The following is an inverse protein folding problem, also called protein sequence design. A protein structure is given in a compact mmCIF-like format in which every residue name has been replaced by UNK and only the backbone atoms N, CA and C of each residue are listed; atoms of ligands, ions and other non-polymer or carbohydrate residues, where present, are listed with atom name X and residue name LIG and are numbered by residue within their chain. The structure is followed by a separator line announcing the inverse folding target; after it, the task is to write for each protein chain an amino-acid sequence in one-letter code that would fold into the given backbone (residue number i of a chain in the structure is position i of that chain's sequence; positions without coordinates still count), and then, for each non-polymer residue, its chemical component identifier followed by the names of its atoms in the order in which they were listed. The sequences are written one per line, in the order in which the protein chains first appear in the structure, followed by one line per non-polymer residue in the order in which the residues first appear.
data_IF_275357171619
#
_entry.id   IF_275357171619
#
_cell.length_a   1.000
_cell.length_b   1.000
_cell.length_c   1.000
_cell.angle_alpha   90.00
_cell.angle_beta   90.00
_cell.angle_gamma   90.00
#
_symmetry.space_group_name_H-M   'P 1'
#
loop_
_entity.id
_entity.type
_entity.pdbx_description
1 polymer ?
#
# COMPACT_ATOMS: atom_id res chain seq x y z
N UNK A 1 -7.53 16.43 2.08
CA UNK A 1 -6.03 16.86 2.68
C UNK A 1 -5.41 15.72 2.33
N UNK A 2 -5.31 14.49 2.15
CA UNK A 2 -5.23 13.16 2.31
C UNK A 2 -4.57 12.72 1.17
N UNK A 3 -5.12 13.53 0.08
CA UNK A 3 -5.32 13.09 -2.05
C UNK A 3 -4.11 14.11 -1.94
N UNK A 4 -3.95 15.28 -1.34
CA UNK A 4 -2.76 16.20 -2.09
C UNK A 4 -1.74 15.67 -1.24
N UNK A 5 -1.48 15.53 -0.38
CA UNK A 5 -0.15 14.82 0.06
C UNK A 5 0.09 13.80 -0.20
N UNK A 6 -0.57 13.10 -0.86
CA UNK A 6 -0.43 11.79 -1.72
C UNK A 6 0.26 11.93 -2.88
N UNK A 7 -0.61 12.74 -3.37
CA UNK A 7 -0.11 13.30 -4.76
C UNK A 7 0.71 14.12 -5.15
N UNK A 8 0.71 15.26 -4.14
CA UNK A 8 2.44 15.94 -4.23
C UNK A 8 3.23 15.27 -4.02
N UNK A 9 3.50 14.59 -3.15
CA UNK A 9 4.58 13.59 -2.45
C UNK A 9 5.05 12.46 -4.05
N UNK A 10 3.67 11.94 -4.37
CA UNK A 10 4.50 10.45 -5.23
C UNK A 10 4.94 11.73 -6.57
N UNK A 11 4.27 12.72 -6.81
CA UNK A 11 4.44 13.31 -7.89
C UNK A 11 6.21 13.92 -7.73
N UNK A 12 6.22 14.43 -6.38
CA UNK A 12 7.85 15.40 -6.41
C UNK A 12 8.83 14.19 -6.45
N UNK A 13 8.64 13.20 -5.65
CA UNK A 13 9.70 12.60 -5.41
C UNK A 13 9.62 11.46 -7.01
N UNK A 14 8.76 11.10 -7.64
CA UNK A 14 9.06 10.26 -8.69
C UNK A 14 9.43 11.26 -9.99
N UNK A 15 8.89 12.36 -9.70
CA UNK A 15 9.88 13.21 -11.06
C UNK A 15 11.27 13.61 -10.38
N UNK A 16 11.45 13.47 -9.57
CA UNK A 16 13.12 14.37 -8.83
C UNK A 16 13.84 12.74 -8.98
N UNK A 17 13.35 11.90 -8.27
CA UNK A 17 14.35 10.65 -8.62
C UNK A 17 14.05 9.71 -9.89
N UNK A 18 13.28 9.90 -10.89
CA UNK A 18 13.15 9.17 -12.11
C UNK A 18 12.57 8.02 -11.91
N UNK A 19 12.59 7.72 -10.47
CA UNK A 19 12.05 6.10 -10.11
C UNK A 19 10.67 6.34 -9.92
N UNK A 20 9.61 5.25 -9.94
CA UNK A 20 8.10 4.90 -9.90
C UNK A 20 7.74 5.16 -7.96
N UNK A 21 8.80 5.87 -7.69
CA UNK A 21 8.23 6.19 -5.60
C UNK A 21 6.70 6.16 -6.02
N UNK A 22 5.54 5.84 -5.17
CA UNK A 22 4.36 5.95 -5.14
C UNK A 22 4.05 6.06 -3.66
N UNK A 23 3.65 6.89 -2.98
CA UNK A 23 3.27 7.30 -2.05
C UNK A 23 2.03 7.25 -1.48
N UNK A 24 1.53 6.48 -0.51
CA UNK A 24 -0.15 6.21 -0.13
C UNK A 24 0.19 6.57 1.80
N UNK A 25 -1.49 6.27 2.08
CA UNK A 25 -1.72 6.51 3.40
C UNK A 25 -1.47 5.07 4.00
N UNK A 26 -1.02 5.13 5.58
CA UNK A 26 -0.90 4.01 6.55
C UNK A 26 -1.81 2.98 6.61
N UNK A 27 -2.25 1.96 5.51
CA UNK A 27 -3.65 1.22 5.51
C UNK A 27 -3.40 0.97 7.33
N UNK A 28 -2.43 -0.30 7.63
CA UNK A 28 -2.52 -0.65 8.71
C UNK A 28 -2.97 0.33 9.84
N UNK A 29 -2.08 1.53 9.86
CA UNK A 29 -2.15 2.15 10.62
C UNK A 29 -3.93 3.08 10.51
N UNK A 30 -4.70 3.04 9.61
CA UNK A 30 -6.07 3.28 9.16
C UNK A 30 -7.14 2.31 10.45
N UNK A 31 -6.66 0.90 10.12
CA UNK A 31 -7.01 -0.15 11.20
C UNK A 31 -7.22 0.34 12.63
N UNK A 32 -5.65 0.50 12.89
CA UNK A 32 -5.38 1.15 14.21
C UNK A 32 -6.37 1.99 14.95
N UNK A 33 -6.29 2.92 13.92
CA UNK A 33 -7.70 4.58 14.35
C UNK A 33 -9.09 3.70 13.98
N UNK A 34 -9.44 3.38 14.16
CA UNK A 34 -10.66 2.81 14.17
C UNK A 34 -10.44 2.41 15.50
N UNK A 35 -9.81 1.67 16.11
CA UNK A 35 -10.47 1.42 18.05
C UNK A 35 -9.54 2.32 18.23
N UNK A 36 -7.86 2.64 18.21
CA UNK A 36 -7.56 3.79 19.07
C UNK A 36 -7.84 5.19 19.41
N UNK A 37 -8.50 5.50 18.26
CA UNK A 37 -9.64 7.11 18.56
C UNK A 37 -10.91 7.30 18.92
N UNK A 38 -11.47 6.10 19.75
CA UNK A 38 -12.16 5.84 20.50
C UNK A 38 -12.10 6.74 21.59
N UNK A 39 -13.21 7.48 22.11
CA UNK A 39 -13.46 8.69 23.20
C UNK A 39 -12.50 9.94 23.12
N UNK A 40 -11.54 9.67 21.68
CA UNK A 40 -11.02 11.24 21.99
C UNK A 40 -11.99 12.01 20.81
N UNK A 41 -11.65 13.44 21.40
CA UNK A 41 -12.05 14.48 20.09
C UNK A 41 -11.61 14.91 19.29
N UNK A 42 -11.56 15.49 18.00
CA UNK A 42 -11.08 16.04 17.05
C UNK A 42 -9.88 16.20 16.98
N UNK A 43 -10.12 17.31 18.05
CA UNK A 43 -9.17 18.63 18.32
C UNK A 43 -7.83 17.26 18.74
N UNK A 44 -7.99 16.34 19.70
CA UNK A 44 -7.21 15.09 20.24
C UNK A 44 -6.26 14.69 18.83
N UNK A 45 -7.57 14.26 18.66
CA UNK A 45 -6.70 13.28 17.33
C UNK A 45 -6.08 13.74 16.37
N UNK A 46 -5.85 14.98 15.91
CA UNK A 46 -4.75 15.90 15.52
C UNK A 46 -3.72 15.80 16.22
N UNK A 47 -4.09 16.43 17.05
CA UNK A 47 -2.71 16.23 17.84
C UNK A 47 -1.84 14.83 18.41
N UNK A 48 -2.36 13.64 18.15
CA UNK A 48 -1.82 12.23 17.83
C UNK A 48 -1.35 12.21 16.55
N UNK A 49 -1.66 12.99 15.46
CA UNK A 49 -1.62 12.82 13.89
C UNK A 49 -0.38 13.84 13.84
N UNK A 50 -0.37 14.72 14.87
CA UNK A 50 1.16 15.60 14.38
C UNK A 50 2.25 14.77 15.28
N UNK A 51 2.25 14.48 16.36
CA UNK A 51 3.03 13.77 17.05
C UNK A 51 3.53 12.51 16.67
N UNK A 52 2.96 11.56 15.63
CA UNK A 52 3.05 10.29 14.88
C UNK A 52 4.07 11.47 13.58
N UNK A 53 3.38 11.56 13.08
CA UNK A 53 4.16 12.41 11.89
C UNK A 53 5.73 13.18 11.99
N UNK A 54 6.09 14.13 13.21
CA UNK A 54 7.01 14.09 14.20
C UNK A 54 7.86 13.07 14.28
N UNK A 55 7.38 11.87 14.90
CA UNK A 55 8.73 10.59 15.10
C UNK A 55 9.32 9.99 13.45
N UNK A 56 8.36 10.10 12.67
CA UNK A 56 8.53 10.11 11.56
C UNK A 56 9.71 10.53 11.05
N UNK A 57 9.42 11.63 10.97
CA UNK A 57 10.34 12.72 10.23
C UNK A 57 11.83 12.66 11.28
N UNK A 58 11.98 12.54 12.72
CA UNK A 58 12.74 12.27 13.08
C UNK A 58 13.56 10.67 12.80
N UNK A 59 12.94 9.46 12.98
CA UNK A 59 13.21 8.54 12.18
C UNK A 59 13.76 8.52 11.10
N UNK A 60 13.28 9.41 10.14
CA UNK A 60 13.90 9.82 8.47
C UNK A 60 14.96 10.55 8.85
N UNK A 61 15.77 11.80 9.98
CA UNK A 61 16.53 12.20 9.66
C UNK A 61 17.20 11.61 10.60
N UNK A 62 17.17 11.20 11.72
CA UNK A 62 18.57 10.36 11.67
C UNK A 62 19.07 8.67 11.24
N UNK A 63 18.26 8.46 10.37
CA UNK A 63 18.45 7.30 9.46
C UNK A 63 18.61 5.89 9.85
N UNK A 64 17.83 5.79 11.04
CA UNK A 64 17.76 4.52 11.80
C UNK A 64 17.37 3.34 11.08
N UNK A 65 15.80 4.04 10.40
CA UNK A 65 15.17 3.18 9.16
C UNK A 65 15.62 2.61 8.26
N UNK A 66 16.45 4.09 7.36
CA UNK A 66 17.37 3.39 6.41
C UNK A 66 18.15 1.96 6.40
N UNK A 67 19.03 2.47 8.03
CA UNK A 67 20.26 1.45 7.90
C UNK A 67 19.19 0.03 8.16
N UNK A 68 18.19 -0.10 8.70
CA UNK A 68 17.35 -1.53 8.68
C UNK A 68 16.94 -2.40 7.71
N UNK A 69 16.59 -1.23 6.60
CA UNK A 69 15.96 -1.89 5.53
C UNK A 69 17.27 -2.01 4.43
N UNK A 70 18.48 -1.82 4.75
CA UNK A 70 19.65 -2.07 3.95
C UNK A 70 19.72 -3.99 4.04
N UNK A 71 19.56 -4.15 5.31
CA UNK A 71 20.00 -5.22 5.80
C UNK A 71 18.74 -6.73 5.19
N UNK A 72 18.10 -6.32 4.08
CA UNK A 72 16.80 -6.83 3.91
C UNK A 72 17.06 -7.20 2.47
N UNK A 73 17.56 -9.23 2.49
CA UNK A 73 17.89 -9.55 1.08
C UNK A 73 16.38 -9.11 0.25
N UNK A 74 16.64 -9.27 -1.24
CA UNK A 74 16.44 -9.23 -2.48
C UNK A 74 15.13 -10.17 -2.11
N UNK A 75 15.46 -11.63 -1.79
CA UNK A 75 14.00 -12.82 -2.15
C UNK A 75 13.38 -12.94 -0.98
N UNK A 76 13.62 -12.38 0.17
CA UNK A 76 12.31 -12.01 1.38
C UNK A 76 11.58 -10.28 1.05
N UNK A 77 12.16 -10.12 0.36
CA UNK A 77 11.79 -8.72 0.07
C UNK A 77 10.51 -8.72 -1.20
N UNK A 78 10.85 -9.74 -1.79
CA UNK A 78 10.01 -9.94 -2.68
C UNK A 78 8.84 -11.25 -2.68
N UNK A 79 9.29 -12.18 -1.40
CA UNK A 79 8.26 -12.85 -0.57
C UNK A 79 7.20 -12.54 0.27
N UNK A 80 7.90 -11.17 0.97
CA UNK A 80 6.84 -10.34 1.51
C UNK A 80 5.60 -9.92 0.92
N UNK A 81 6.60 -9.18 -0.88
CA UNK A 81 5.15 -8.68 -1.44
C UNK A 81 4.29 -9.35 -1.89
N UNK A 82 5.01 -10.71 -2.45
CA UNK A 82 4.06 -11.46 -3.03
C UNK A 82 2.75 -12.03 -1.72
N UNK A 83 3.19 -12.38 -0.75
CA UNK A 83 2.44 -12.58 0.73
C UNK A 83 1.05 -11.66 0.90
N UNK A 84 1.33 -10.36 1.00
CA UNK A 84 0.99 -8.79 0.86
C UNK A 84 -0.06 -9.23 -0.18
N UNK A 85 0.08 -9.13 -1.61
CA UNK A 85 -0.90 -9.38 -2.71
C UNK A 85 -1.56 -10.63 -2.85
N UNK A 86 -1.08 -11.75 -2.45
CA UNK A 86 -1.84 -13.44 -2.19
C UNK A 86 -3.26 -12.95 -1.55
N UNK A 87 -3.31 -12.49 -0.47
CA UNK A 87 -4.29 -12.20 0.00
C UNK A 87 -5.33 -10.86 -1.05
N UNK A 88 -5.36 -10.02 -1.69
CA UNK A 88 -5.86 -9.80 -2.59
C UNK A 88 -6.48 -10.64 -3.72
N UNK A 89 -5.05 -11.51 -4.15
CA UNK A 89 -5.96 -12.46 -4.80
C UNK A 89 -6.73 -13.47 -4.60
N UNK A 90 -6.82 -13.94 -3.33
CA UNK A 90 -7.70 -14.72 -2.56
C UNK A 90 -9.14 -14.51 -2.27
N UNK A 91 -8.95 -13.09 -2.00
CA UNK A 91 -10.43 -12.31 -1.90
C UNK A 91 -11.19 -12.20 -3.23
N UNK A 92 -10.45 -11.98 -3.99
CA UNK A 92 -11.28 -11.82 -5.45
C UNK A 92 -11.63 -13.08 -5.63
N UNK A 93 -11.02 -13.92 -6.22
CA UNK A 93 -12.02 -15.54 -5.96
C UNK A 93 -12.80 -15.99 -4.97
N UNK A 94 -12.10 -15.69 -3.37
CA UNK A 94 -13.24 -15.69 -3.04
C UNK A 94 -14.81 -15.15 -3.13
N UNK A 95 -14.87 -13.77 -3.56
CA UNK A 95 -15.99 -13.25 -4.15
C UNK A 95 -17.34 -13.63 -5.00
N UNK A 96 -15.89 -14.52 -5.58
CA UNK A 96 -17.03 -15.74 -6.50
C UNK A 96 -18.35 -16.25 -5.91
N UNK A 97 -18.05 -16.67 -4.95
CA UNK A 97 -19.01 -17.63 -3.64
C UNK A 97 -19.93 -16.15 -3.44
N UNK A 98 -21.31 -16.49 -3.76
CA UNK A 98 -22.51 -15.41 -3.29
C UNK A 98 -22.36 -14.20 -4.87
N UNK A 99 -21.34 -14.21 -5.17
CA UNK A 99 -21.40 -13.30 -6.73
C UNK A 99 -21.36 -13.97 -8.01
N UNK A 100 -21.41 -14.76 -8.60
CA UNK A 100 -20.79 -15.07 -9.28
C UNK A 100 -20.88 -14.95 -10.83
N UNK A 101 -22.27 -14.03 -10.87
CA UNK A 101 -22.62 -13.43 -12.41
C UNK A 101 -21.52 -12.40 -12.47
N UNK A 102 -21.56 -11.65 -11.14
CA UNK A 102 -20.20 -10.10 -11.18
C UNK A 102 -19.01 -10.34 -11.36
N UNK A 103 -18.96 -11.46 -10.44
CA UNK A 103 -17.28 -11.73 -10.56
C UNK A 103 -16.41 -12.64 -11.61
N UNK A 104 -17.74 -13.17 -12.42
CA UNK A 104 -17.41 -14.17 -13.11
C UNK A 104 -17.01 -13.22 -14.50
N UNK A 105 -18.29 -12.87 -14.34
CA UNK A 105 -18.29 -11.72 -15.86
C UNK A 105 -16.82 -10.94 -15.58
N UNK A 106 -16.58 -10.36 -14.93
CA UNK A 106 -15.43 -9.41 -14.81
C UNK A 106 -13.85 -10.30 -15.31
N UNK A 107 -13.76 -11.51 -14.55
CA UNK A 107 -12.80 -12.27 -14.84
C UNK A 107 -12.66 -12.97 -16.33
N UNK A 108 -14.50 -13.07 -16.75
CA UNK A 108 -13.99 -13.65 -18.79
C UNK A 108 -13.42 -12.36 -19.38
N UNK A 109 -13.99 -10.99 -18.86
CA UNK A 109 -13.45 -10.06 -20.06
C UNK A 109 -12.05 -9.82 -19.67
N UNK A 110 -11.36 -9.71 -18.29
CA UNK A 110 -10.35 -10.25 -18.16
C UNK A 110 -9.55 -10.85 -18.53
N UNK A 111 -9.88 -12.24 -18.83
CA UNK A 111 -9.19 -13.31 -19.32
C UNK A 111 -9.21 -12.95 -21.23
N UNK A 112 -10.26 -13.06 -21.65
CA UNK A 112 -10.67 -12.48 -22.78
C UNK A 112 -9.61 -11.35 -23.36
N UNK A 113 -9.75 -10.28 -22.91
CA UNK A 113 -8.59 -9.26 -23.13
C UNK A 113 -7.38 -9.59 -22.86
N UNK A 114 -7.22 -10.46 -21.47
CA UNK A 114 -5.78 -10.73 -21.51
C UNK A 114 -5.03 -11.60 -22.75
N UNK A 115 -5.73 -12.39 -23.35
CA UNK A 115 -5.18 -12.87 -24.53
C UNK A 115 -4.92 -11.92 -25.38
N UNK A 116 -5.59 -11.06 -26.04
CA UNK A 116 -5.52 -10.50 -26.96
C UNK A 116 -4.74 -8.96 -26.97
N UNK A 117 -4.95 -8.46 -25.33
CA UNK A 117 -4.52 -6.88 -25.65
C UNK A 117 -4.29 -6.66 -23.99
N UNK A 118 -3.47 -7.35 -22.99
CA UNK A 118 -2.97 -7.38 -21.91
C UNK A 118 -2.75 -6.15 -21.09
N UNK A 119 -2.34 -5.20 -21.72
CA UNK A 119 -2.64 -3.83 -21.05
C UNK A 119 -3.95 -3.26 -20.54
N UNK A 120 -5.13 -3.66 -21.01
CA UNK A 120 -6.49 -3.05 -21.24
C UNK A 120 -7.04 -4.09 -20.05
N UNK A 121 -6.64 -5.42 -19.87
CA UNK A 121 -7.69 -6.45 -19.55
C UNK A 121 -8.23 -5.98 -18.10
N UNK A 122 -7.63 -5.02 -17.23
CA UNK A 122 -8.23 -4.51 -16.07
C UNK A 122 -8.91 -3.71 -16.03
N UNK A 123 -9.20 -2.58 -17.27
CA UNK A 123 -9.84 -1.89 -17.46
C UNK A 123 -11.45 -2.76 -18.12
N UNK A 124 -11.46 -3.44 -18.74
CA UNK A 124 -12.18 -4.29 -19.37
C UNK A 124 -12.84 -4.89 -18.36
N UNK A 125 -12.44 -5.43 -16.87
CA UNK A 125 -13.16 -6.07 -16.08
C UNK A 125 -13.73 -4.92 -15.33
N UNK A 126 -13.13 -3.62 -15.33
CA UNK A 126 -13.90 -2.60 -14.70
C UNK A 126 -15.01 -2.33 -15.24
N UNK A 127 -14.83 -2.08 -16.81
CA UNK A 127 -16.13 -1.70 -17.24
C UNK A 127 -17.10 -2.64 -17.47
N UNK A 128 -17.23 -3.93 -17.21
CA UNK A 128 -18.04 -4.92 -17.44
C UNK A 128 -18.65 -5.24 -16.01
N UNK A 129 -18.00 -5.08 -14.89
CA UNK A 129 -18.10 -5.09 -13.73
C UNK A 129 -19.62 -3.81 -13.66
N UNK A 130 -19.15 -2.73 -14.23
CA UNK A 130 -20.04 -1.34 -13.44
C UNK A 130 -21.35 -1.85 -14.63
N UNK A 131 -21.15 -2.63 -15.30
CA UNK A 131 -22.92 -2.85 -16.56
C UNK A 131 -23.45 -3.88 -15.57
N UNK A 132 -22.77 -4.64 -15.23
CA UNK A 132 -23.35 -5.58 -14.03
C UNK A 132 -23.80 -5.29 -12.94
N UNK A 133 -23.28 -4.46 -12.33
CA UNK A 133 -23.81 -4.22 -11.37
C UNK A 133 -25.01 -2.83 -11.16
N UNK A 134 -25.18 -2.20 -12.97
CA UNK A 134 -26.20 -0.80 -13.20
C UNK A 134 -27.32 -1.98 -13.37
N UNK A 135 -26.74 -3.12 -14.24
CA UNK A 135 -28.23 -4.25 -14.73
C UNK A 135 -28.87 -4.63 -13.41
N UNK A 136 -28.03 -4.91 -12.38
CA UNK A 136 -28.59 -5.87 -11.17
C UNK A 136 -29.15 -4.69 -10.38
N UNK A 137 -29.14 -3.54 -10.61
CA UNK A 137 -29.75 -2.44 -10.05
C UNK A 137 -28.96 -2.08 -8.23
N UNK A 138 -27.76 -3.16 -8.25
CA UNK A 138 -27.31 -3.11 -6.92
C UNK A 138 -26.36 -1.29 -6.54
N UNK A 139 -27.02 -0.32 -7.06
CA UNK A 139 -26.06 0.62 -7.35
C UNK A 139 -26.92 1.80 -6.52
N UNK A 140 -26.63 1.86 -5.00
CA UNK A 140 -27.24 2.93 -4.19
C UNK A 140 -26.77 4.25 -4.99
N UNK A 141 -27.59 4.97 -5.75
CA UNK A 141 -27.29 6.24 -6.21
C UNK A 141 -28.17 7.48 -5.24
N UNK A 142 -27.41 7.44 -4.01
CA UNK A 142 -28.18 8.08 -3.04
C UNK A 142 -26.99 9.41 -2.78
N UNK A 143 -27.23 10.96 -3.55
CA UNK A 143 -26.59 12.39 -3.26
C UNK A 143 -25.32 11.86 -3.36
N UNK A 144 -24.71 11.77 -4.31
CA UNK A 144 -23.12 11.62 -4.89
C UNK A 144 -23.34 13.21 -5.38
N UNK A 145 -22.21 14.21 -3.96
CA UNK A 145 -22.30 15.73 -4.61
C UNK A 145 -21.09 15.78 -5.06
N UNK A 146 -20.72 15.73 -6.62
CA UNK A 146 -19.69 16.48 -7.06
C UNK A 146 -19.22 17.94 -6.90
N UNK A 147 -18.49 18.19 -5.69
CA UNK A 147 -18.27 19.68 -5.30
C UNK A 147 -16.58 19.49 -4.83
N UNK A 148 -16.15 20.44 -5.33
CA UNK A 148 -14.49 20.62 -4.53
C UNK A 148 -14.92 20.48 -3.14
N UNK A 149 -13.75 19.46 -2.45
CA UNK A 149 -13.72 19.52 -1.03
C UNK A 149 -12.42 20.52 -0.52
N UNK A 150 -12.29 21.86 0.43
CA UNK A 150 -11.44 22.43 0.87
C UNK A 150 -10.95 21.49 1.92
N UNK A 151 -9.50 21.09 2.13
CA UNK A 151 -9.11 21.02 3.82
C UNK A 151 -9.53 22.27 4.65
N UNK A 152 -10.41 21.66 5.77
CA UNK A 152 -10.61 22.73 6.79
C UNK A 152 -9.71 22.37 7.98
N UNK A 153 -9.07 23.60 8.57
CA UNK A 153 -7.95 23.86 9.20
C UNK A 153 -8.89 23.24 10.77
N UNK A 154 -8.07 22.36 11.52
CA UNK A 154 -8.52 21.81 12.85
C UNK A 154 -7.60 22.35 14.11
N UNK A 155 -7.44 22.90 14.85
CA UNK A 155 -6.76 23.27 15.88
C UNK A 155 -6.13 21.95 16.58
N UNK A 156 -5.04 21.61 16.86
CA UNK A 156 -4.43 20.51 17.69
C UNK A 156 -4.76 20.48 19.11
N UNK A 157 -5.10 19.89 19.73
CA UNK A 157 -5.35 19.67 21.64
C UNK A 157 -4.05 18.19 21.91
N UNK A 158 -3.01 18.50 22.49
CA UNK A 158 -1.93 17.48 22.99
C UNK A 158 -2.00 17.26 24.05
N UNK A 159 -2.04 15.96 24.30
CA UNK A 159 -2.34 15.00 25.34
C UNK A 159 -1.06 13.91 25.33
N UNK A 160 -0.64 13.89 26.45
CA UNK A 160 0.87 13.32 26.59
C UNK A 160 0.18 11.54 26.39
N UNK A 161 -0.44 11.51 27.26
CA UNK A 161 -0.92 10.23 27.16
C UNK A 161 -1.49 9.57 26.02
N UNK A 162 -2.37 10.31 25.06
CA UNK A 162 -2.60 10.14 23.85
C UNK A 162 -1.03 9.86 22.78
N UNK A 163 -0.43 11.07 23.15
CA UNK A 163 0.87 10.55 22.38
C UNK A 163 1.42 8.75 22.88
N UNK A 164 1.11 8.84 24.20
CA UNK A 164 1.99 7.44 24.26
C UNK A 164 1.31 6.02 23.79
N UNK A 165 -0.35 6.01 23.94
CA UNK A 165 -1.37 4.98 23.52
C UNK A 165 -1.60 4.83 22.25
N UNK A 166 -1.67 5.78 21.78
CA UNK A 166 -1.93 6.21 20.16
C UNK A 166 -0.93 6.44 19.27
N UNK A 167 -0.11 7.88 19.45
CA UNK A 167 0.58 8.31 18.66
C UNK A 167 1.55 7.01 18.31
N UNK A 168 2.57 6.76 19.41
CA UNK A 168 3.71 5.83 19.61
C UNK A 168 3.22 4.81 18.59
N UNK A 169 2.02 4.03 19.12
CA UNK A 169 1.68 2.40 17.68
C UNK A 169 1.35 3.07 16.88
N UNK A 170 0.54 4.10 16.59
CA UNK A 170 0.40 4.57 15.05
C UNK A 170 1.75 4.60 14.01
N UNK A 171 2.78 5.45 15.18
CA UNK A 171 4.19 5.64 14.42
C UNK A 171 4.75 4.09 13.42
N UNK A 172 4.92 2.88 14.94
CA UNK A 172 5.39 2.10 14.95
C UNK A 172 4.70 1.23 13.74
N UNK A 173 3.79 1.61 14.14
CA UNK A 173 3.06 0.27 12.72
C UNK A 173 2.85 0.83 11.41
N UNK A 174 3.16 2.19 11.03
CA UNK A 174 3.26 2.76 10.16
C UNK A 174 4.64 2.41 9.30
N UNK A 175 5.58 2.78 10.65
CA UNK A 175 6.92 2.51 10.21
C UNK A 175 7.23 1.11 9.26
N UNK A 176 7.21 0.23 10.54
CA UNK A 176 6.88 -1.19 10.70
C UNK A 176 6.11 -2.06 9.32
N UNK A 177 5.03 -1.72 9.34
CA UNK A 177 3.59 -2.48 8.28
C UNK A 177 3.57 -1.35 6.95
N UNK A 178 4.09 -0.15 6.82
CA UNK A 178 3.59 0.07 5.38
C UNK A 178 5.04 0.73 4.98
N UNK A 179 5.73 1.56 5.71
CA UNK A 179 6.99 1.94 4.93
C UNK A 179 7.89 1.21 4.83
N UNK A 180 8.02 0.06 5.38
CA UNK A 180 9.17 -0.93 5.47
C UNK A 180 8.74 -2.02 4.58
N UNK A 181 7.08 -2.53 3.79
CA UNK A 181 6.78 -3.13 2.95
C UNK A 181 6.94 -2.52 1.72
N UNK A 182 7.06 -1.01 1.43
CA UNK A 182 7.31 -0.06 0.49
C UNK A 182 8.32 0.00 -0.35
N UNK A 183 9.89 0.06 0.92
CA UNK A 183 10.55 -0.10 0.38
C UNK A 183 11.32 -1.00 0.05
N UNK A 184 10.63 -2.47 1.02
CA UNK A 184 11.29 -3.81 0.13
C UNK A 184 10.67 -4.07 -1.10
N UNK A 185 9.60 -3.39 -1.33
CA UNK A 185 8.78 -3.78 -2.72
C UNK A 185 9.44 -2.98 -3.57
N UNK A 186 9.77 -1.55 -3.45
CA UNK A 186 10.80 -0.81 -4.54
C UNK A 186 11.82 -1.68 -4.84
N UNK A 187 12.26 -2.13 -3.91
CA UNK A 187 13.48 -3.30 -3.89
C UNK A 187 13.62 -4.43 -4.65
N UNK A 188 12.54 -4.77 -4.47
CA UNK A 188 11.91 -5.92 -5.11
C UNK A 188 11.70 -5.87 -6.66
N UNK A 189 11.23 -4.97 -6.71
CA UNK A 189 11.26 -4.34 -8.38
C UNK A 189 12.90 -3.52 -9.06
N UNK A 190 13.48 -3.62 -8.05
CA UNK A 190 15.18 -3.08 -8.59
C UNK A 190 15.00 -1.86 -8.53
N UNK A 191 14.45 -1.09 -7.65
CA UNK A 191 14.96 0.35 -8.07
C UNK A 191 14.95 0.77 -6.79
N UNK A 192 16.42 1.36 -6.84
CA UNK A 192 16.83 2.23 -5.82
C UNK A 192 16.65 3.71 -5.23
N UNK A 193 16.45 4.11 -4.43
CA UNK A 193 16.67 5.56 -3.89
C UNK A 193 16.44 5.93 -2.51
N UNK A 194 17.14 7.00 -2.15
CA UNK A 194 17.55 7.27 -1.32
C UNK A 194 16.56 7.00 0.20
N UNK A 195 16.46 6.18 1.11
CA UNK A 195 15.12 5.49 2.15
C UNK A 195 14.98 6.82 3.09
N UNK A 196 15.84 7.28 3.35
CA UNK A 196 15.82 8.84 4.43
C UNK A 196 15.04 9.72 4.10
N UNK A 197 15.52 10.26 3.23
CA UNK A 197 14.84 11.06 2.08
C UNK A 197 13.53 11.24 1.37
N UNK A 198 13.16 10.19 1.09
CA UNK A 198 11.95 9.66 0.93
C UNK A 198 10.66 9.66 2.37
N UNK A 199 11.31 9.10 3.65
CA UNK A 199 10.83 9.31 4.44
C UNK A 199 10.48 10.36 5.59
N UNK A 200 11.99 11.54 5.42
CA UNK A 200 11.89 12.69 5.49
C UNK A 200 10.56 13.27 5.19
N UNK A 201 10.53 13.19 3.67
CA UNK A 201 9.71 14.16 2.65
C UNK A 201 8.24 14.10 2.72
N UNK A 202 8.09 12.99 2.62
CA UNK A 202 6.85 11.98 3.15
C UNK A 202 6.07 12.20 4.59
N UNK A 203 7.19 12.08 5.87
CA UNK A 203 6.84 12.52 6.89
C UNK A 203 6.67 13.84 7.15
N UNK A 204 6.98 14.90 6.85
CA UNK A 204 7.48 16.71 6.35
C UNK A 204 5.99 17.03 5.80
N UNK A 205 5.89 16.40 4.25
CA UNK A 205 4.40 16.33 3.90
C UNK A 205 2.68 16.31 4.86
N UNK A 206 3.53 14.82 5.20
CA UNK A 206 1.87 14.45 6.53
C UNK A 206 1.96 15.62 7.66
N UNK A 207 3.39 15.94 8.04
CA UNK A 207 3.67 16.44 9.33
C UNK A 207 2.43 18.38 9.03
N UNK A 208 2.62 18.83 7.63
CA UNK A 208 2.00 19.95 7.47
C UNK A 208 0.82 19.81 7.41
N UNK A 209 0.05 18.71 6.60
CA UNK A 209 -1.31 18.42 6.59
C UNK A 209 -1.74 17.89 7.68
N UNK A 210 -1.21 17.80 8.66
CA UNK A 210 -1.70 17.01 10.12
C UNK A 210 -2.58 17.59 10.45
N UNK A 211 -2.51 19.00 10.71
CA UNK A 211 -4.01 20.17 11.26
C UNK A 211 -5.09 20.03 10.69
N UNK A 212 -4.89 18.81 9.31
CA UNK A 212 -6.45 19.28 8.22
C UNK A 212 -6.74 17.60 8.16
N UNK A 213 -6.05 16.53 8.99
CA UNK A 213 -6.87 15.39 9.44
C UNK A 213 -5.65 14.51 8.40
N UNK A 214 -4.46 14.73 8.14
CA UNK A 214 -3.44 13.86 7.34
C UNK A 214 -2.67 12.97 8.63
N UNK A 215 -3.06 11.64 8.87
CA UNK A 215 -2.79 11.25 9.77
C UNK A 215 -1.37 10.13 9.69
N UNK A 216 -1.07 9.75 8.49
CA UNK A 216 0.09 9.57 7.89
C UNK A 216 0.44 9.88 6.07
N UNK A 217 1.35 10.11 5.79
CA UNK A 217 1.89 9.36 4.67
C UNK A 217 3.32 8.76 4.34
N UNK A 218 2.97 7.50 3.56
CA UNK A 218 4.54 7.12 3.73
C UNK A 218 4.66 6.45 2.02
N UNK A 219 5.79 4.95 1.96
CA UNK A 219 5.98 4.58 0.83
C UNK A 219 4.70 3.38 -0.04
N UNK A 220 4.05 3.53 -0.34
CA UNK A 220 3.55 2.52 -0.91
C UNK A 220 3.83 1.14 -1.10
N UNK A 221 3.29 0.04 -0.88
CA UNK A 221 3.59 -1.30 -1.39
C UNK A 221 2.71 -1.69 -2.61
N UNK A 222 1.67 -1.99 -2.40
CA UNK A 222 0.39 -2.66 -3.19
C UNK A 222 0.75 -1.98 -4.60
N UNK A 223 -0.21 -0.61 -4.57
CA UNK A 223 -0.65 0.06 -5.61
C UNK A 223 0.95 0.70 -6.36
N UNK A 224 1.97 1.01 -5.45
CA UNK A 224 3.76 1.10 -6.32
C UNK A 224 4.11 -0.28 -6.98
N UNK A 225 3.75 -1.56 -6.78
CA UNK A 225 3.82 -2.77 -7.03
C UNK A 225 3.31 -2.61 -8.66
N UNK A 226 2.12 -2.14 -8.34
CA UNK A 226 1.35 -2.13 -9.69
C UNK A 226 2.10 -0.84 -11.11
N UNK A 227 2.68 0.30 -10.55
CA UNK A 227 2.95 0.91 -11.50
C UNK A 227 4.88 0.68 -11.52
N UNK A 228 5.16 -0.07 -11.22
CA UNK A 228 7.04 -0.62 -10.99
C UNK A 228 6.74 -2.08 -12.17
N UNK A 229 5.38 -2.34 -12.17
CA UNK A 229 5.36 -3.59 -13.58
C UNK A 229 5.39 -3.59 -15.11
N UNK A 230 6.11 -4.20 -15.69
CA UNK A 230 5.98 -4.50 -16.77
C UNK A 230 4.99 -3.85 -17.67
N UNK A 231 3.90 -4.20 -16.63
CA UNK A 231 2.54 -3.76 -17.73
C UNK A 231 2.49 -2.45 -17.57
N UNK A 232 3.19 -1.27 -16.76
CA UNK A 232 3.17 -0.21 -17.05
C UNK A 232 3.36 0.80 -18.02
N UNK A 233 4.97 0.09 -17.81
CA UNK A 233 6.26 0.32 -19.13
C UNK A 233 6.47 -0.57 -19.97
N UNK A 234 6.95 -0.84 -20.85
CA UNK A 234 8.14 -2.14 -21.38
C UNK A 234 9.75 -1.86 -20.63
N UNK A 235 9.79 -0.33 -21.03
CA UNK A 235 10.78 0.11 -20.69
C UNK A 235 11.18 0.80 -19.09
N UNK A 236 11.68 -0.06 -18.08
CA UNK A 236 12.24 -0.14 -16.63
C UNK A 236 12.56 1.57 -16.86
N UNK A 237 12.88 2.34 -17.24
CA UNK A 237 13.55 3.41 -16.80
C UNK A 237 12.46 4.37 -16.94
N UNK A 238 11.33 4.23 -17.37
CA UNK A 238 9.97 5.13 -18.25
C UNK A 238 8.96 4.46 -16.89
N UNK A 239 9.21 3.79 -16.32
CA UNK A 239 7.68 3.28 -15.59
C UNK A 239 7.46 4.45 -13.90
N UNK A 240 8.12 5.60 -13.77
CA UNK A 240 7.92 6.59 -13.40
C UNK A 240 6.91 7.66 -13.37
N UNK A 241 6.47 7.75 -15.53
CA UNK A 241 5.47 7.95 -15.85
C UNK A 241 4.33 7.40 -15.54
N UNK A 242 4.28 6.18 -14.58
CA UNK A 242 3.08 5.50 -14.30
C UNK A 242 2.90 6.11 -12.74
N UNK A 243 3.49 6.14 -12.16
CA UNK A 243 3.56 6.85 -10.85
C UNK A 243 3.36 8.52 -10.80
N UNK A 244 3.83 8.90 -11.58
CA UNK A 244 3.29 10.26 -11.95
C UNK A 244 2.15 10.66 -12.21
N UNK A 245 1.35 9.92 -13.28
CA UNK A 245 0.15 10.17 -13.87
C UNK A 245 -0.84 9.44 -12.40
N UNK A 246 -0.41 8.86 -11.65
CA UNK A 246 -1.14 8.27 -10.38
C UNK A 246 -1.25 9.16 -9.41
N UNK A 247 0.12 10.14 -9.01
CA UNK A 247 0.06 11.40 -8.30
C UNK A 247 -0.99 11.96 -8.67
N UNK A 248 -1.03 12.92 -10.11
CA UNK A 248 -2.21 13.50 -10.48
C UNK A 248 -3.43 13.06 -10.41
N UNK A 249 -3.83 11.70 -10.50
CA UNK A 249 -4.99 11.00 -10.19
C UNK A 249 -5.62 11.40 -8.56
N UNK A 250 -4.27 11.30 -7.95
CA UNK A 250 -4.15 11.74 -6.31
C UNK A 250 -5.06 13.01 -5.83
N UNK A 251 -4.15 14.05 -6.89
CA UNK A 251 -4.73 15.59 -6.76
C UNK A 251 -6.45 15.54 -6.96
N UNK A 252 -6.67 14.83 -8.21
CA UNK A 252 -7.97 14.70 -8.76
C UNK A 252 -8.88 14.25 -7.89
N UNK A 253 -8.22 13.39 -7.25
CA UNK A 253 -9.23 12.45 -6.23
C UNK A 253 -9.10 13.35 -4.55
N UNK A 254 -8.45 13.93 -4.37
CA UNK A 254 -8.25 14.62 -3.44
C UNK A 254 -8.91 15.98 -2.78
N UNK A 255 -9.39 16.70 -4.20
CA UNK A 255 -10.47 17.64 -4.89
C UNK A 255 -11.69 16.90 -4.59
N UNK A 256 -11.82 16.14 -5.03
CA UNK A 256 -13.11 14.96 -5.56
C UNK A 256 -13.35 14.41 -4.29
N UNK A 257 -12.95 14.52 -2.91
CA UNK A 257 -13.14 13.47 -1.73
C UNK A 257 -14.32 12.90 -1.30
N UNK A 258 -15.55 14.00 -1.38
CA UNK A 258 -16.62 13.61 -1.12
C UNK A 258 -17.54 12.67 -1.82
N UNK A 259 -17.05 12.83 -3.72
CA UNK A 259 -17.38 12.32 -4.89
C UNK A 259 -17.04 10.67 -5.13
N UNK A 260 -15.69 10.93 -4.46
CA UNK A 260 -15.06 9.36 -4.63
C UNK A 260 -15.72 7.99 -3.17
N UNK A 261 -15.92 8.77 -2.12
CA UNK A 261 -16.60 8.40 -0.92
C UNK A 261 -18.31 8.02 -1.47
N UNK A 262 -18.61 8.81 -2.14
CA UNK A 262 -20.13 8.44 -2.56
C UNK A 262 -20.08 7.03 -3.39
N UNK A 263 -19.30 7.30 -4.30
CA UNK A 263 -19.47 6.41 -5.54
C UNK A 263 -18.59 4.98 -5.04
N UNK A 264 -17.80 5.00 -3.96
CA UNK A 264 -17.01 3.47 -3.61
C UNK A 264 -18.36 2.90 -2.73
N UNK A 265 -19.06 4.04 -1.93
CA UNK A 265 -20.32 3.13 -1.48
C UNK A 265 -21.78 2.83 -1.96
N UNK A 266 -21.30 3.17 -3.55
CA UNK A 266 -22.53 3.03 -4.43
C UNK A 266 -22.16 1.52 -5.08
N UNK A 267 -20.45 0.75 -4.92
CA UNK A 267 -20.17 -0.08 -5.59
C UNK A 267 -20.07 -1.45 -4.50
N UNK A 268 -20.76 -2.37 -5.05
CA UNK A 268 -20.20 -3.92 -4.23
C UNK A 268 -18.82 -4.08 -4.02
N UNK A 269 -19.26 -4.39 -2.48
CA UNK A 269 -17.28 -4.70 -1.95
C UNK A 269 -16.61 -6.20 -2.80
N UNK A 270 -17.34 -6.68 -3.72
CA UNK A 270 -17.20 -7.93 -4.68
C UNK A 270 -16.55 -7.37 -6.07
N UNK A 271 -16.95 -6.05 -5.79
CA UNK A 271 -16.26 -5.66 -7.55
C UNK A 271 -15.52 -5.28 -7.03
N UNK A 272 -15.02 -4.41 -6.23
CA UNK A 272 -13.88 -3.21 -5.69
C UNK A 272 -12.65 -4.84 -4.59
N UNK A 273 -13.15 -5.74 -4.47
CA UNK A 273 -12.47 -7.25 -4.60
C UNK A 273 -11.41 -7.25 -5.56
N UNK A 274 -12.78 -7.65 -6.37
CA UNK A 274 -12.61 -8.46 -7.88
C UNK A 274 -11.68 -7.78 -8.90
N UNK A 275 -11.71 -6.92 -9.07
CA UNK A 275 -10.45 -5.74 -9.50
C UNK A 275 -9.63 -5.57 -8.91
N UNK A 276 -9.24 -5.17 -7.93
CA UNK A 276 -7.72 -5.31 -7.18
C UNK A 276 -7.18 -6.47 -6.77
N UNK A 277 -7.72 -7.99 -7.10
CA UNK A 277 -6.59 -9.28 -7.24
C UNK A 277 -6.34 -9.14 -8.63
N UNK A 278 -7.92 -9.17 -9.64
CA UNK A 278 -7.09 -9.11 -10.93
C UNK A 278 -6.06 -8.21 -11.40
N UNK A 279 -5.80 -6.81 -11.04
CA UNK A 279 -5.03 -5.62 -10.90
C UNK A 279 -3.60 -6.28 -10.75
N UNK A 280 -3.51 -6.88 -9.84
CA UNK A 280 -2.10 -7.48 -9.15
C UNK A 280 -2.21 -8.94 -9.17
N UNK A 281 -2.33 -9.52 -10.14
CA UNK A 281 -2.44 -11.07 -10.54
C UNK A 281 -0.69 -11.08 -11.19
N UNK A 282 -0.71 -10.02 -11.93
CA UNK A 282 0.92 -10.16 -12.83
C UNK A 282 2.19 -9.81 -11.60
N UNK A 283 2.03 -9.09 -10.75
CA UNK A 283 2.53 -8.59 -9.94
C UNK A 283 2.80 -9.60 -8.33
N UNK A 284 1.82 -10.04 -8.37
CA UNK A 284 1.98 -11.78 -7.55
C UNK A 284 3.03 -12.47 -8.33
N UNK A 285 2.83 -13.23 -9.42
CA UNK A 285 3.45 -13.78 -10.44
C UNK A 285 5.00 -13.33 -10.60
N UNK A 286 5.20 -12.20 -10.52
CA UNK A 286 6.85 -11.49 -10.41
C UNK A 286 6.98 -12.10 -9.33
N UNK A 287 6.71 -11.24 -8.17
CA UNK A 287 6.85 -11.63 -6.96
C UNK A 287 7.26 -12.76 -6.09
N UNK A 288 6.46 -13.92 -6.68
CA UNK A 288 7.05 -14.72 -6.44
C UNK A 288 8.02 -15.70 -7.35
N UNK A 289 8.12 -15.50 -8.33
CA UNK A 289 9.34 -15.85 -9.27
C UNK A 289 10.60 -15.32 -8.43
N UNK A 290 10.37 -13.92 -8.50
CA UNK A 290 11.97 -13.42 -7.42
C UNK A 290 12.21 -14.26 -6.00
N UNK A 291 10.85 -14.24 -5.62
CA UNK A 291 11.46 -14.64 -4.33
C UNK A 291 11.73 -16.01 -3.75
N UNK A 292 11.57 -16.55 -5.02
CA UNK A 292 11.67 -18.43 -4.94
C UNK A 292 13.61 -18.40 -6.18
N UNK A 293 13.35 -17.72 -6.99
CA UNK A 293 14.54 -17.84 -7.75
C UNK A 293 15.97 -18.28 -7.56
N UNK A 294 16.45 -17.58 -6.01
CA UNK A 294 17.29 -18.20 -5.66
C UNK A 294 17.63 -19.16 -5.19
N UNK A 295 18.24 -21.05 -5.35
CA UNK A 295 17.72 -21.73 -4.35
C UNK A 295 17.98 -21.92 -2.53
N UNK A 296 19.42 -21.26 -2.56
CA UNK A 296 19.91 -21.28 -1.51
C UNK A 296 19.27 -20.39 0.09
N UNK A 297 18.07 -19.50 -0.53
CA UNK A 297 17.12 -18.83 -0.10
C UNK A 297 15.80 -18.79 0.01
N UNK A 298 15.93 -20.14 -0.91
CA UNK A 298 14.06 -20.39 -0.50
C UNK A 298 12.91 -20.76 0.43
N UNK A 299 13.91 -21.50 1.30
CA UNK A 299 13.33 -21.61 2.60
C UNK A 299 12.89 -20.45 3.64
N UNK A 300 13.50 -19.36 3.85
CA UNK A 300 13.54 -18.35 4.10
C UNK A 300 12.53 -17.35 3.46
N UNK A 301 12.31 -17.31 2.27
CA UNK A 301 11.69 -16.40 1.31
C UNK A 301 9.82 -17.55 1.17
N UNK A 302 9.87 -18.93 1.54
CA UNK A 302 8.52 -19.61 1.59
C UNK A 302 8.27 -19.22 3.40
N UNK A 303 9.13 -18.85 4.22
CA UNK A 303 8.58 -18.42 5.33
C UNK A 303 8.14 -17.22 5.45
N UNK A 304 9.18 -16.02 4.87
CA UNK A 304 8.46 -14.45 4.74
C UNK A 304 7.09 -14.74 4.12
N UNK A 305 6.84 -15.32 3.12
CA UNK A 305 5.68 -15.58 2.17
C UNK A 305 4.23 -16.30 2.65
N UNK A 306 4.51 -16.87 3.88
CA UNK A 306 3.68 -17.26 4.39
C UNK A 306 3.36 -16.84 5.52
N UNK A 307 3.80 -16.46 6.19
CA UNK A 307 3.97 -15.62 7.11
C UNK A 307 2.89 -14.52 7.34
N UNK A 308 3.77 -13.93 6.04
CA UNK A 308 3.29 -12.47 5.41
C UNK A 308 1.64 -12.46 5.08
N UNK A 309 0.94 -13.76 4.26
CA UNK A 309 -0.17 -14.49 3.59
C UNK A 309 -1.18 -14.10 4.66
N UNK A 310 -0.50 -15.25 5.84
CA UNK A 310 -1.21 -15.09 6.94
C UNK A 310 -2.23 -13.84 7.26
N UNK A 311 -1.98 -12.98 7.21
CA UNK A 311 -2.45 -11.95 7.62
C UNK A 311 -2.44 -11.81 9.43
N UNK A 312 -1.51 -12.28 9.82
CA UNK A 312 -1.12 -12.04 11.37
C UNK A 312 -1.09 -10.90 11.44
N UNK A 313 -1.57 -10.27 12.82
CA UNK A 313 -1.29 -9.24 13.55
C UNK A 313 -0.64 -9.50 14.95
N UNK A 314 0.56 -8.84 15.50
CA UNK A 314 0.81 -9.32 16.31
C UNK A 314 1.51 -8.16 17.04
N UNK A 315 0.72 -7.58 18.34
CA UNK A 315 1.14 -6.47 19.07
C UNK A 315 0.94 -4.99 18.19
N UNK A 316 -0.16 -5.43 16.94
CA UNK A 316 -0.76 -4.09 16.89
C UNK A 316 0.45 -4.07 15.09
N UNK A 317 1.19 -4.75 14.94
CA UNK A 317 1.86 -4.91 13.81
C UNK A 317 2.13 -6.20 12.57
N UNK A 318 1.39 -5.44 11.79
CA UNK A 318 0.87 -6.32 10.86
C UNK A 318 1.91 -7.64 10.11
N UNK A 319 1.71 -8.58 9.38
CA UNK A 319 1.80 -9.46 9.23
C UNK A 319 3.80 -9.74 8.30
N UNK A 320 3.64 -8.44 7.19
CA UNK A 320 4.64 -8.36 6.21
C UNK A 320 5.57 -8.00 7.34
N UNK A 321 5.70 -7.35 8.20
CA UNK A 321 6.80 -7.04 9.37
C UNK A 321 7.25 -8.53 9.90
N UNK A 322 6.53 -9.20 10.50
CA UNK A 322 6.66 -10.78 11.05
C UNK A 322 7.29 -11.50 9.65
N UNK A 323 6.75 -11.33 8.51
CA UNK A 323 7.25 -12.16 7.42
C UNK A 323 8.50 -12.12 7.56
N UNK A 324 9.29 -10.31 7.17
CA UNK A 324 10.47 -9.71 7.48
C UNK A 324 11.50 -10.95 8.24
N UNK A 325 11.11 -10.53 9.45
CA UNK A 325 11.53 -11.11 10.80
C UNK A 325 11.93 -12.71 10.66
N UNK A 326 10.46 -13.65 11.14
CA UNK A 326 10.78 -14.57 10.62
C UNK A 326 11.52 -15.50 9.15
N UNK A 327 11.71 -15.06 8.23
CA UNK A 327 12.10 -15.47 6.86
C UNK A 327 13.49 -14.72 7.21
N UNK A 328 13.75 -13.63 8.00
CA UNK A 328 15.22 -13.45 8.02
C UNK A 328 16.09 -14.16 8.83
N UNK A 329 15.23 -14.20 10.17
CA UNK A 329 15.63 -15.37 10.72
C UNK A 329 16.12 -16.69 10.52
N UNK A 330 15.72 -17.49 9.17
CA UNK A 330 15.37 -18.30 8.87
C UNK A 330 16.65 -18.27 7.65
N UNK A 331 16.80 -16.96 6.76
CA UNK A 331 17.94 -16.78 6.19
C UNK A 331 18.67 -16.70 7.40
N UNK A 332 19.54 -16.18 8.56
CA UNK A 332 20.40 -16.16 9.00
C UNK A 332 20.69 -17.61 9.41
N UNK A 333 20.05 -18.52 9.97
CA UNK A 333 20.03 -19.92 10.35
C UNK A 333 20.57 -20.30 9.52
N UNK A 334 19.94 -20.31 7.86
CA UNK A 334 20.38 -21.75 7.27
C UNK A 334 21.18 -20.91 6.16
N UNK A 335 21.83 -19.71 6.07
CA UNK A 335 23.46 -19.38 5.56
C UNK A 335 24.33 -19.69 6.71
N UNK A 336 23.98 -19.60 7.51
CA UNK A 336 25.38 -19.73 9.09
C UNK A 336 25.67 -21.26 9.13
N UNK A 337 24.26 -22.05 8.84
CA UNK A 337 24.77 -23.34 8.85
C UNK A 337 25.70 -23.96 7.88
N UNK A 338 25.10 -23.29 6.88
CA UNK A 338 25.45 -23.62 5.00
C UNK A 338 27.21 -23.50 5.02
N UNK A 339 27.69 -22.29 5.58
CA UNK A 339 28.74 -21.57 5.96
C UNK A 339 29.81 -22.45 6.40
N UNK A 340 29.03 -23.04 7.49
CA UNK A 340 30.17 -24.17 8.99
C UNK A 340 30.29 -25.41 8.42
N UNK A 341 29.17 -25.98 7.16
CA UNK A 341 29.38 -27.37 6.62
C UNK A 341 30.38 -27.17 5.37
N UNK A 342 31.16 -26.27 4.82
CA UNK A 342 32.13 -26.10 3.61
C UNK A 342 33.54 -26.53 4.42
#
# INVERSE_FOLDING_TARGET
ALGLAMGVSTLALTLWYRVPVLTAWSTPGAALLVTGLQGLTLNETIGVFIVTNVLIVLCGITGLFARLMRIIPHSLAAAMLAGILLRFGLQAFASLDGQFTLCGSMLLAWLATRAVAPRYAVIAAMIIGIVIVIAQGDVVTTDVVFKPVLPTYIPPDFSFAHSLSVALPLFLVTMASQNAPGIAAMKAAGYSAPVSPLIVFTGLLALVFSPFGVYSVGIAAITAAICQSPEAHPDKDQRWLAAAVAGIFYLIAGLFGSAITGMMAALPVSWIQMLAGLALLSTIGGSLYQALHNERERDAAVVAFLVTASGLTLFGIGSAFWGLIAGGVCYVVLNLIADRNR
#
